data_IF_825773521009
#
_entry.id   IF_825773521009
#
_cell.length_a   1.000
_cell.length_b   1.000
_cell.length_c   1.000
_cell.angle_alpha   90.00
_cell.angle_beta   90.00
_cell.angle_gamma   90.00
#
_symmetry.space_group_name_H-M   'P 1'
#
loop_
_entity.id
_entity.type
_entity.pdbx_description
1 polymer ?
#
# COMPACT_ATOMS: atom_id res chain seq x y z
N UNK A 1 4.35 -12.24 -2.62
CA UNK A 1 3.55 -11.39 -2.77
C UNK A 1 2.53 -10.75 -1.32
N UNK A 2 1.75 -12.13 -0.77
CA UNK A 2 1.13 -11.30 0.91
C UNK A 2 1.95 -11.31 1.89
N UNK A 3 2.72 -11.78 1.85
CA UNK A 3 4.09 -11.60 3.17
C UNK A 3 4.70 -10.29 3.22
N UNK A 4 4.87 -9.87 1.94
CA UNK A 4 5.60 -8.50 1.37
C UNK A 4 4.92 -7.01 2.09
N UNK A 5 3.25 -7.23 1.64
CA UNK A 5 2.50 -6.45 1.45
C UNK A 5 2.23 -6.37 3.12
N UNK A 6 1.83 -7.40 3.49
CA UNK A 6 1.92 -8.10 5.33
C UNK A 6 2.76 -7.07 5.92
N UNK A 7 4.21 -6.92 5.59
CA UNK A 7 4.73 -6.33 5.61
C UNK A 7 5.07 -4.67 5.70
N UNK A 8 4.78 -3.97 4.89
CA UNK A 8 4.60 -3.12 4.55
C UNK A 8 3.57 -2.29 4.97
N UNK A 9 2.09 -3.24 5.28
CA UNK A 9 0.88 -2.56 6.48
C UNK A 9 1.43 -2.84 7.58
N UNK A 10 2.27 -3.44 8.02
CA UNK A 10 2.59 -3.73 9.60
C UNK A 10 3.50 -2.32 9.87
N UNK A 11 4.31 -2.20 8.69
CA UNK A 11 5.30 -0.96 8.78
C UNK A 11 4.36 0.30 9.19
N UNK A 12 3.16 0.78 7.74
CA UNK A 12 2.61 1.94 7.87
C UNK A 12 1.75 1.80 8.82
N UNK A 13 1.29 0.99 9.53
CA UNK A 13 0.25 1.27 11.32
C UNK A 13 1.32 1.45 12.17
N UNK A 14 2.57 1.03 12.31
CA UNK A 14 3.48 2.25 13.56
C UNK A 14 3.51 3.32 13.05
N UNK A 15 3.46 4.28 12.01
CA UNK A 15 3.45 5.40 11.81
C UNK A 15 2.67 6.60 12.44
N UNK A 16 2.86 6.72 13.65
CA UNK A 16 1.89 7.67 14.55
C UNK A 16 1.77 9.14 13.62
N UNK A 17 2.80 9.69 12.97
CA UNK A 17 2.71 10.92 12.68
C UNK A 17 3.40 11.08 11.45
N UNK A 18 2.06 11.96 10.69
CA UNK A 18 2.03 11.79 9.04
C UNK A 18 2.34 13.45 8.35
N UNK A 19 3.58 13.97 7.60
CA UNK A 19 3.86 14.90 7.47
C UNK A 19 3.79 15.06 5.67
N UNK A 20 2.04 15.75 5.87
CA UNK A 20 1.19 16.00 4.97
C UNK A 20 2.13 16.50 3.69
N UNK A 21 2.86 17.63 3.90
CA UNK A 21 3.84 18.02 2.45
C UNK A 21 4.42 17.00 1.85
N UNK A 22 5.23 15.68 2.49
CA UNK A 22 5.89 14.36 1.86
C UNK A 22 4.77 13.74 0.81
N UNK A 23 4.23 14.25 1.10
CA UNK A 23 2.43 13.31 -0.28
C UNK A 23 2.51 14.06 -1.66
N UNK A 24 2.32 13.23 -2.60
CA UNK A 24 1.87 13.86 -3.76
C UNK A 24 0.68 13.06 -3.53
N UNK A 25 -0.35 13.71 -4.30
CA UNK A 25 -1.78 13.01 -4.62
C UNK A 25 -1.70 12.50 -6.04
N UNK A 26 -2.03 11.12 -6.29
CA UNK A 26 -1.88 10.58 -7.56
C UNK A 26 -3.39 10.25 -8.01
N UNK A 27 -3.84 9.95 -9.19
CA UNK A 27 -5.41 9.74 -9.84
C UNK A 27 -4.89 7.96 -9.96
N UNK A 28 -5.37 7.10 -9.22
CA UNK A 28 -5.06 5.79 -9.73
C UNK A 28 -6.64 4.94 -10.42
N UNK A 29 -6.34 4.79 -11.55
CA UNK A 29 -7.60 3.77 -11.81
C UNK A 29 -7.68 2.43 -12.24
N UNK A 30 -7.89 1.77 -11.61
CA UNK A 30 -8.45 0.52 -11.72
C UNK A 30 -9.78 0.10 -12.17
N UNK A 31 -9.75 -1.69 -12.26
CA UNK A 31 -11.35 -2.55 -12.32
C UNK A 31 -11.84 -3.15 -10.99
N UNK A 32 -12.76 -2.91 -11.11
CA UNK A 32 -13.77 -3.26 -10.22
C UNK A 32 -13.61 -4.22 -9.45
N UNK A 33 -12.97 -5.71 -9.72
CA UNK A 33 -12.14 -6.75 -8.98
C UNK A 33 -11.32 -6.04 -7.97
N UNK A 34 -9.85 -5.30 -8.88
CA UNK A 34 -9.11 -4.57 -7.92
C UNK A 34 -9.45 -3.97 -6.64
N UNK A 35 -10.53 -2.73 -7.07
CA UNK A 35 -11.02 -1.72 -6.64
C UNK A 35 -11.58 -2.59 -4.84
N UNK A 36 -12.45 -3.64 -5.29
CA UNK A 36 -12.93 -4.73 -4.09
C UNK A 36 -12.05 -5.16 -3.29
N UNK A 37 -10.58 -5.53 -4.15
CA UNK A 37 -9.76 -6.48 -3.19
C UNK A 37 -8.77 -5.27 -2.05
N UNK A 38 -8.95 -3.87 -2.50
CA UNK A 38 -8.08 -3.13 -2.16
C UNK A 38 -8.97 -2.44 -0.58
N UNK A 39 -10.04 -2.55 -1.23
CA UNK A 39 -11.13 -2.17 0.00
C UNK A 39 -11.17 -3.00 1.10
N UNK A 40 -11.50 -4.66 0.68
CA UNK A 40 -11.77 -5.73 1.20
C UNK A 40 -10.24 -5.56 2.78
N UNK A 41 -8.72 -5.35 2.03
CA UNK A 41 -7.75 -5.39 2.62
C UNK A 41 -7.45 -4.12 3.61
N UNK A 42 -8.01 -2.93 3.19
CA UNK A 42 -8.16 -2.02 4.23
C UNK A 42 -8.85 -2.51 5.69
N UNK A 43 -10.44 -3.22 4.83
CA UNK A 43 -11.23 -2.90 6.22
C UNK A 43 -10.19 -3.99 7.52
N UNK A 44 -10.01 -5.00 6.85
CA UNK A 44 -8.85 -6.27 7.38
C UNK A 44 -7.84 -6.01 8.23
N UNK A 45 -6.95 -4.94 7.75
CA UNK A 45 -5.84 -4.20 8.24
C UNK A 45 -6.22 -3.00 9.28
N UNK A 46 -7.49 -2.52 9.52
CA UNK A 46 -7.85 -1.32 9.76
C UNK A 46 -7.13 -0.14 9.32
N UNK A 47 -6.34 -0.56 8.24
CA UNK A 47 -5.79 0.93 7.50
C UNK A 47 -6.41 1.82 6.48
N UNK A 48 -6.69 3.09 6.09
CA UNK A 48 -7.08 3.45 4.82
C UNK A 48 -7.03 3.23 4.21
N UNK A 49 -7.82 3.38 2.94
CA UNK A 49 -7.59 2.74 1.55
C UNK A 49 -5.76 3.23 0.88
N UNK A 50 -5.80 4.88 1.34
CA UNK A 50 -4.42 5.52 0.50
C UNK A 50 -3.52 4.59 1.41
N UNK A 51 -3.70 3.82 2.59
CA UNK A 51 -1.96 3.63 2.78
C UNK A 51 -1.98 1.90 2.80
N UNK A 52 -3.11 1.61 2.76
CA UNK A 52 -2.89 0.04 2.02
C UNK A 52 -2.26 0.13 0.31
N UNK A 53 -3.03 1.31 -0.49
CA UNK A 53 -2.08 1.10 -2.01
C UNK A 53 -1.01 2.00 -1.70
N UNK A 54 -0.30 2.42 -0.86
CA UNK A 54 1.10 2.79 -0.84
C UNK A 54 1.86 1.43 -0.09
N UNK A 55 1.41 0.47 0.73
CA UNK A 55 1.99 -0.47 0.85
C UNK A 55 2.15 -1.63 -0.21
N UNK A 56 1.55 -1.54 -0.97
CA UNK A 56 1.26 -2.29 -2.42
C UNK A 56 2.33 -1.86 -3.54
N UNK A 57 2.50 -0.79 -3.31
CA UNK A 57 3.17 0.07 -4.27
C UNK A 57 4.74 -0.38 -3.49
N UNK A 58 5.01 0.08 -2.26
CA UNK A 58 6.04 -0.32 -1.52
C UNK A 58 6.52 -1.92 -1.86
N UNK A 59 5.77 -2.85 -1.94
CA UNK A 59 6.03 -4.11 -2.04
C UNK A 59 6.00 -4.91 -3.51
N UNK A 60 5.36 -3.82 -4.31
CA UNK A 60 6.21 -4.24 -5.76
C UNK A 60 6.98 -3.17 -6.44
N UNK A 61 7.79 -1.84 -5.73
CA UNK A 61 8.73 -1.72 -6.03
C UNK A 61 10.28 -2.45 -5.00
N UNK A 62 9.56 -3.00 -3.96
CA UNK A 62 10.69 -3.63 -3.35
C UNK A 62 10.93 -4.80 -4.68
N UNK A 63 10.41 -5.52 -4.99
CA UNK A 63 9.90 -7.52 -6.01
C UNK A 63 10.67 -6.25 -7.18
N UNK A 64 11.03 -5.16 -8.04
CA UNK A 64 11.19 -4.74 -9.19
C UNK A 64 13.05 -4.42 -8.63
N UNK A 65 12.97 -3.50 -7.66
CA UNK A 65 14.83 -3.73 -7.68
C UNK A 65 15.36 -5.01 -7.50
N UNK A 66 14.80 -6.24 -6.82
CA UNK A 66 15.24 -7.47 -6.51
C UNK A 66 15.44 -8.35 -7.84
N UNK A 67 14.77 -7.90 -9.05
CA UNK A 67 14.72 -8.32 -10.21
C UNK A 67 15.71 -7.79 -10.79
N UNK A 68 16.00 -6.42 -10.89
CA UNK A 68 17.12 -5.80 -11.66
C UNK A 68 18.06 -5.46 -10.95
N UNK A 69 18.85 -6.84 -10.13
CA UNK A 69 19.99 -6.60 -9.26
C UNK A 69 20.75 -7.79 -9.91
#
# INVERSE_FOLDING_TARGET
>A
MLNKVDKHIKQISQEQIIFLPDFQEVNIVSDNETVRCIKRLAKESGLPVSRVVEALIRAALEEVQAATG
#
